data_IF_312616729382
#
_entry.id   IF_312616729382
#
_cell.length_a   1.000
_cell.length_b   1.000
_cell.length_c   1.000
_cell.angle_alpha   90.00
_cell.angle_beta   90.00
_cell.angle_gamma   90.00
#
_symmetry.space_group_name_H-M   'P 1'
#
loop_
_entity.id
_entity.type
_entity.pdbx_description
1 polymer ?
#
# COMPACT_ATOMS: atom_id res chain seq x y z
N UNK A 1 14.91 20.30 -12.82
CA UNK A 1 13.97 20.46 -11.82
C UNK A 1 13.54 18.96 -11.57
N UNK A 2 13.41 19.08 -10.00
CA UNK A 2 13.30 18.00 -9.24
C UNK A 2 11.31 17.74 -8.98
N UNK A 3 10.80 16.76 -9.69
CA UNK A 3 9.54 16.80 -9.63
C UNK A 3 9.28 15.99 -8.39
N UNK A 4 8.82 16.83 -7.45
CA UNK A 4 8.56 16.19 -5.96
C UNK A 4 7.28 14.99 -6.16
N UNK A 5 7.73 14.08 -5.42
CA UNK A 5 6.73 13.07 -5.59
C UNK A 5 5.71 13.60 -4.36
N UNK A 6 4.64 13.82 -4.83
CA UNK A 6 3.48 14.29 -4.23
C UNK A 6 2.57 12.91 -3.71
N UNK A 7 2.67 12.45 -2.61
CA UNK A 7 1.95 10.72 -2.15
C UNK A 7 2.85 9.75 -2.02
N UNK A 8 4.27 9.82 -2.24
CA UNK A 8 5.10 8.74 -2.05
C UNK A 8 5.38 8.63 -0.42
N UNK A 9 5.30 7.83 -0.34
CA UNK A 9 5.64 7.36 1.38
C UNK A 9 7.28 6.30 0.90
N UNK A 10 8.29 7.68 0.96
CA UNK A 10 9.60 6.71 1.50
C UNK A 10 9.75 6.74 2.56
N UNK A 11 9.92 4.99 2.68
CA UNK A 11 9.97 4.02 4.53
C UNK A 11 11.39 3.88 4.11
N UNK A 12 12.14 4.29 5.05
CA UNK A 12 13.38 4.29 5.31
C UNK A 12 13.37 3.41 6.45
N UNK A 13 13.78 2.11 6.64
CA UNK A 13 13.97 1.34 7.96
C UNK A 13 15.13 1.20 7.80
N UNK A 14 16.50 0.88 7.34
CA UNK A 14 17.54 1.44 7.90
C UNK A 14 18.41 2.24 7.06
N UNK A 15 19.66 2.64 7.93
CA UNK A 15 20.67 2.71 7.38
C UNK A 15 21.80 2.42 6.99
N UNK A 16 21.60 1.60 5.71
CA UNK A 16 22.73 0.95 5.34
C UNK A 16 23.76 1.70 4.99
N UNK A 17 25.03 1.38 5.43
CA UNK A 17 26.09 2.16 4.77
C UNK A 17 26.29 1.34 3.47
N UNK A 18 26.63 2.08 2.51
CA UNK A 18 26.99 1.73 0.96
C UNK A 18 28.29 1.33 1.42
N UNK A 19 28.11 -0.16 1.34
CA UNK A 19 28.69 -1.56 1.05
C UNK A 19 29.84 -1.48 0.22
N UNK A 20 30.97 -0.72 -0.25
CA UNK A 20 31.41 -0.72 -1.47
C UNK A 20 31.99 -1.93 -1.95
N UNK A 21 31.69 -3.26 -1.16
CA UNK A 21 31.98 -4.55 -2.30
C UNK A 21 30.53 -4.91 -3.39
N UNK A 22 29.75 -4.41 -3.51
CA UNK A 22 28.57 -4.36 -4.57
C UNK A 22 29.37 -4.08 -5.76
N UNK A 23 30.69 -3.60 -6.06
CA UNK A 23 31.11 -3.66 -7.41
C UNK A 23 30.69 -4.85 -8.45
N UNK A 24 29.83 -4.54 -9.39
CA UNK A 24 29.03 -5.39 -10.03
C UNK A 24 30.68 -5.88 -11.64
N UNK A 25 31.81 -6.76 -11.16
CA UNK A 25 32.70 -6.73 -11.88
C UNK A 25 31.94 -7.51 -13.62
N UNK A 26 31.81 -6.86 -14.21
CA UNK A 26 31.14 -6.68 -15.52
C UNK A 26 32.98 -6.01 -16.28
N UNK A 27 33.74 -7.16 -16.33
CA UNK A 27 34.65 -6.99 -17.61
C UNK A 27 34.56 -6.30 -18.81
N UNK A 28 34.80 -5.06 -18.28
CA UNK A 28 35.07 -4.08 -19.82
C UNK A 28 36.37 -4.29 -20.09
N UNK A 29 36.20 -4.61 -21.28
CA UNK A 29 37.05 -4.29 -23.01
C UNK A 29 36.68 -2.98 -22.75
N UNK A 30 38.12 -1.87 -23.37
CA UNK A 30 38.22 -0.51 -23.48
C UNK A 30 37.68 0.04 -24.89
N UNK A 31 36.53 0.76 -24.66
CA UNK A 31 36.34 1.52 -26.19
C UNK A 31 35.67 2.82 -25.28
N UNK A 32 36.22 3.58 -26.18
CA UNK A 32 35.31 4.95 -26.36
C UNK A 32 34.94 5.87 -24.88
N UNK A 33 35.46 6.95 -24.44
CA UNK A 33 35.37 8.16 -23.54
C UNK A 33 33.39 8.80 -23.57
N UNK A 34 32.73 7.52 -23.88
CA UNK A 34 31.50 7.93 -23.51
C UNK A 34 31.56 8.02 -21.51
N UNK A 35 30.56 9.27 -21.12
CA UNK A 35 30.12 9.09 -19.71
C UNK A 35 29.21 7.69 -19.23
N UNK A 36 30.16 6.98 -19.12
CA UNK A 36 29.37 5.72 -18.35
C UNK A 36 29.09 5.70 -17.29
N UNK A 37 27.73 6.78 -17.03
CA UNK A 37 26.98 6.91 -15.93
C UNK A 37 26.85 5.43 -15.00
N UNK A 38 27.78 5.15 -14.00
CA UNK A 38 27.64 3.95 -13.10
C UNK A 38 26.03 3.59 -13.02
N UNK A 39 25.21 3.04 -13.43
CA UNK A 39 23.59 3.12 -12.97
C UNK A 39 24.11 2.22 -11.86
N UNK A 40 23.93 2.33 -10.72
CA UNK A 40 23.99 2.25 -9.02
C UNK A 40 22.29 1.43 -8.94
N UNK A 41 22.50 0.26 -8.85
CA UNK A 41 21.26 -0.99 -9.18
C UNK A 41 21.21 -1.15 -7.58
N UNK A 42 19.78 -1.00 -7.16
CA UNK A 42 20.02 -1.29 -5.54
C UNK A 42 19.54 -2.96 -5.45
N UNK A 43 19.85 -3.30 -4.58
CA UNK A 43 19.92 -4.98 -4.02
C UNK A 43 18.34 -4.76 -3.66
N UNK A 44 17.56 -6.06 -3.94
CA UNK A 44 16.43 -6.41 -3.58
C UNK A 44 16.66 -6.30 -1.77
N UNK A 45 15.62 -5.79 -1.21
CA UNK A 45 14.25 -5.29 -1.67
C UNK A 45 14.04 -4.06 -2.05
N UNK A 46 15.10 -3.50 -2.48
CA UNK A 46 15.07 -1.55 -2.47
C UNK A 46 15.49 -1.24 -3.94
N UNK A 47 14.22 -0.36 -4.45
CA UNK A 47 14.12 -0.34 -6.05
C UNK A 47 14.77 1.35 -6.21
N UNK A 48 15.03 1.89 -5.43
CA UNK A 48 15.47 3.56 -5.90
C UNK A 48 16.75 4.34 -5.12
N UNK A 49 17.64 4.38 -6.10
CA UNK A 49 18.46 5.30 -5.24
C UNK A 49 18.30 6.76 -4.87
N UNK A 50 18.54 7.36 -4.11
CA UNK A 50 18.50 8.63 -3.19
C UNK A 50 19.75 9.49 -3.24
N UNK A 51 19.56 11.02 -3.23
CA UNK A 51 20.62 11.73 -3.35
C UNK A 51 21.36 11.78 -1.83
N UNK A 52 20.57 11.06 -0.61
CA UNK A 52 21.09 10.67 0.42
C UNK A 52 21.95 9.69 0.54
N UNK A 53 23.17 8.86 -0.92
CA UNK A 53 23.12 7.68 -0.99
C UNK A 53 22.90 6.63 -0.18
N UNK A 54 21.70 6.22 -0.36
CA UNK A 54 20.59 5.08 0.07
C UNK A 54 19.48 4.85 -0.54
N UNK A 55 19.56 3.40 -0.74
CA UNK A 55 18.85 2.47 -1.52
C UNK A 55 17.62 2.55 -0.56
N UNK A 56 16.41 2.73 -1.08
CA UNK A 56 14.97 2.66 -0.05
C UNK A 56 13.79 1.87 -1.13
N UNK A 57 12.96 1.61 -0.22
CA UNK A 57 11.99 0.83 -0.95
C UNK A 57 11.18 2.29 -1.77
N UNK A 58 10.15 1.82 -3.27
CA UNK A 58 9.74 2.78 -3.72
C UNK A 58 8.23 2.33 -3.86
N UNK A 59 7.16 2.85 -2.52
CA UNK A 59 5.99 1.71 -2.54
C UNK A 59 5.12 3.09 -2.93
N UNK A 60 4.21 2.64 -3.60
CA UNK A 60 2.95 3.33 -4.25
C UNK A 60 1.93 3.85 -2.98
N UNK A 61 0.70 4.47 -2.91
CA UNK A 61 -0.14 5.26 -2.08
C UNK A 61 -0.44 4.08 -1.54
N UNK A 62 -1.20 3.96 -0.32
CA UNK A 62 -1.99 2.94 0.20
C UNK A 62 -1.30 0.99 0.23
N UNK A 63 0.01 1.16 -0.10
CA UNK A 63 1.25 -0.10 -0.36
C UNK A 63 2.22 0.13 0.98
N UNK A 64 3.03 -0.83 1.30
CA UNK A 64 4.17 -0.96 2.24
C UNK A 64 5.03 -1.83 1.84
N UNK A 65 5.72 -2.23 1.74
CA UNK A 65 6.94 -3.34 2.01
C UNK A 65 6.41 -4.44 2.25
N UNK A 66 6.66 -5.24 1.53
CA UNK A 66 6.67 -7.08 1.83
C UNK A 66 8.31 -7.52 1.49
N UNK A 67 8.80 -7.87 2.93
CA UNK A 67 10.26 -8.74 2.69
C UNK A 67 10.49 -9.87 2.41
N UNK A 68 9.46 -10.93 2.13
CA UNK A 68 8.99 -12.02 1.60
C UNK A 68 8.90 -12.29 0.00
N UNK A 69 8.23 -11.42 -0.24
CA UNK A 69 8.06 -11.31 -1.60
C UNK A 69 9.01 -10.35 -2.02
N UNK A 70 9.72 -9.11 -1.45
CA UNK A 70 10.79 -7.90 -1.89
C UNK A 70 9.91 -6.92 -3.16
N UNK A 71 8.25 -7.27 -3.08
CA UNK A 71 7.59 -6.37 -3.53
C UNK A 71 6.77 -5.30 -2.63
N UNK A 72 6.33 -4.14 -2.89
CA UNK A 72 5.00 -3.04 -2.28
C UNK A 72 4.10 -3.99 -2.27
N UNK A 73 3.14 -4.00 -1.21
CA UNK A 73 2.28 -5.04 -1.42
C UNK A 73 1.49 -3.87 -0.83
N UNK A 74 -0.27 -4.05 -1.03
CA UNK A 74 -1.00 -3.14 -0.30
C UNK A 74 -1.52 -3.41 1.21
N UNK A 75 -1.01 -1.96 1.67
CA UNK A 75 -1.25 -2.26 3.41
C UNK A 75 -2.53 -2.96 4.22
N UNK A 76 -2.85 -3.47 5.14
CA UNK A 76 -3.84 -4.37 6.01
C UNK A 76 -5.37 -2.91 5.35
N UNK A 77 -6.21 -4.09 4.79
CA UNK A 77 -7.15 -3.18 4.74
C UNK A 77 -7.50 -2.30 3.17
N UNK A 78 -6.34 -2.63 2.83
CA UNK A 78 -6.51 -1.77 1.28
C UNK A 78 -6.25 -2.77 0.12
N UNK A 79 -6.93 -2.17 -1.04
CA UNK A 79 -7.06 -3.40 -2.29
C UNK A 79 -6.45 -2.36 -3.79
N UNK A 80 -5.88 -2.99 -4.50
CA UNK A 80 -5.17 -2.65 -5.22
C UNK A 80 -6.73 -1.92 -6.35
N UNK A 81 -5.90 -0.43 -6.44
CA UNK A 81 -6.81 0.56 -7.67
C UNK A 81 -6.19 0.61 -9.03
N UNK A 82 -5.04 -0.15 -9.17
CA UNK A 82 -4.32 0.63 -10.77
C UNK A 82 -2.64 0.50 -10.20
N UNK A 83 -2.10 1.79 -10.91
CA UNK A 83 -0.59 1.66 -11.13
C UNK A 83 -0.67 3.42 -11.27
N UNK A 84 0.50 4.03 -10.66
CA UNK A 84 1.07 5.41 -10.55
C UNK A 84 1.55 5.84 -12.03
N UNK A 85 2.30 7.01 -12.01
CA UNK A 85 2.87 7.43 -13.06
C UNK A 85 3.99 7.09 -12.98
N UNK A 86 5.19 6.30 -12.91
CA UNK A 86 5.60 5.26 -12.37
C UNK A 86 5.84 4.10 -11.97
N UNK A 87 4.68 3.29 -12.50
CA UNK A 87 4.41 2.02 -12.56
C UNK A 87 3.90 1.43 -11.63
N UNK A 88 3.94 2.36 -10.08
CA UNK A 88 3.87 1.70 -8.82
C UNK A 88 2.54 1.10 -8.46
N UNK A 89 2.47 -0.22 -7.40
CA UNK A 89 1.20 -0.47 -7.45
C UNK A 89 0.59 1.13 -6.44
N UNK A 90 -0.85 1.07 -6.54
CA UNK A 90 -1.40 1.87 -5.64
C UNK A 90 -2.23 1.17 -4.89
N UNK A 91 -2.93 1.16 -3.65
CA UNK A 91 -4.07 0.60 -2.85
C UNK A 91 -5.22 1.59 -2.27
N UNK A 92 -6.33 1.55 -2.41
CA UNK A 92 -6.73 2.77 -1.63
C UNK A 92 -8.06 2.03 -0.50
N UNK A 93 -7.90 2.73 0.35
CA UNK A 93 -9.39 2.05 1.36
C UNK A 93 -10.35 1.93 0.75
N UNK A 94 -11.94 1.44 1.23
CA UNK A 94 -13.49 1.49 0.44
C UNK A 94 -13.25 3.19 0.68
N UNK A 95 -13.86 3.52 -0.43
CA UNK A 95 -14.77 5.10 -0.02
C UNK A 95 -16.01 4.62 0.80
N UNK A 96 -15.96 5.85 1.78
CA UNK A 96 -17.50 5.81 2.66
C UNK A 96 -18.69 6.15 1.77
N UNK A 97 -19.89 5.41 1.76
CA UNK A 97 -19.74 4.73 3.32
C UNK A 97 -18.93 2.82 3.22
N UNK A 98 -18.89 2.40 2.75
CA UNK A 98 -18.63 0.99 2.46
C UNK A 98 -16.99 0.82 3.35
N UNK A 99 -16.85 -0.44 3.95
CA UNK A 99 -16.14 -0.61 5.20
C UNK A 99 -15.04 -1.59 4.53
N UNK A 100 -15.64 -2.77 3.76
CA UNK A 100 -14.86 -4.00 3.63
C UNK A 100 -14.77 -4.06 2.13
N UNK A 101 -13.43 -4.80 1.74
CA UNK A 101 -12.96 -4.68 0.56
C UNK A 101 -13.62 -6.77 0.72
N UNK A 102 -14.10 -7.20 -0.39
CA UNK A 102 -14.62 -8.56 -0.68
C UNK A 102 -13.21 -9.21 -1.63
N UNK A 103 -13.60 -10.13 -1.66
CA UNK A 103 -12.34 -11.23 -2.46
C UNK A 103 -12.50 -11.19 -3.94
N UNK A 104 -13.42 -10.89 -4.54
CA UNK A 104 -13.72 -9.97 -5.67
C UNK A 104 -13.37 -8.29 -5.86
N UNK A 105 -13.18 -7.92 -5.02
CA UNK A 105 -12.13 -6.37 -4.96
C UNK A 105 -13.61 -5.56 -5.29
N UNK A 106 -14.79 -5.53 -4.52
CA UNK A 106 -15.87 -4.82 -4.70
C UNK A 106 -15.70 -4.18 -2.78
N UNK A 107 -16.08 -3.03 -2.80
CA UNK A 107 -16.24 -2.38 -1.68
C UNK A 107 -18.08 -2.77 -1.36
N UNK A 108 -18.49 -3.36 0.48
CA UNK A 108 -19.14 -3.35 0.65
C UNK A 108 -19.73 -2.71 1.91
N UNK A 109 -20.67 -2.69 2.37
CA UNK A 109 -21.13 -2.88 3.66
C UNK A 109 -20.69 -3.68 4.80
N UNK A 110 -20.48 -3.60 6.05
CA UNK A 110 -20.01 -4.59 7.01
C UNK A 110 -21.07 -4.92 7.61
N UNK A 111 -22.38 -4.79 7.72
CA UNK A 111 -23.45 -4.68 8.34
C UNK A 111 -23.67 -6.25 9.59
N UNK A 112 -24.05 -6.07 10.86
CA UNK A 112 -24.04 -6.99 11.24
C UNK A 112 -25.49 -7.63 11.13
N UNK A 113 -26.07 -8.33 11.99
CA UNK A 113 -27.35 -9.42 11.93
C UNK A 113 -28.57 -8.45 12.40
N UNK A 114 -29.51 -8.36 11.39
CA UNK A 114 -30.88 -7.57 11.83
C UNK A 114 -30.60 -5.96 11.96
N UNK A 115 -29.01 -5.93 11.15
CA UNK A 115 -29.48 -4.05 11.14
C UNK A 115 -29.08 -3.92 8.91
N UNK A 116 -29.44 -3.19 8.69
CA UNK A 116 -29.07 -2.28 7.44
C UNK A 116 -28.30 -0.87 7.45
N UNK A 117 -27.55 -0.66 6.41
CA UNK A 117 -27.09 0.61 5.96
C UNK A 117 -28.18 1.58 5.72
N UNK A 118 -27.24 2.64 6.78
CA UNK A 118 -28.48 4.14 6.78
C UNK A 118 -27.24 5.00 5.82
N UNK A 119 -27.49 5.82 4.81
CA UNK A 119 -26.92 6.38 4.02
C UNK A 119 -26.48 7.61 5.05
N UNK A 120 -27.30 8.15 5.52
CA UNK A 120 -26.97 9.54 6.06
C UNK A 120 -25.92 9.63 7.54
N UNK A 121 -26.02 8.40 7.94
CA UNK A 121 -24.81 8.35 9.37
C UNK A 121 -24.05 7.55 8.71
N UNK A 122 -24.07 7.41 7.59
CA UNK A 122 -23.11 6.15 6.93
C UNK A 122 -22.34 4.91 7.85
N UNK A 123 -23.37 4.67 8.34
CA UNK A 123 -23.13 3.35 9.61
C UNK A 123 -24.79 2.28 9.53
N UNK A 124 -24.10 1.10 9.53
CA UNK A 124 -25.19 0.19 9.73
C UNK A 124 -26.47 0.43 11.05
N UNK A 125 -27.37 0.26 10.87
CA UNK A 125 -28.47 0.65 12.12
C UNK A 125 -29.25 -0.30 11.92
N UNK A 126 -29.84 -0.44 13.13
CA UNK A 126 -31.14 -1.65 13.20
C UNK A 126 -32.17 -1.38 12.34
N UNK A 127 -32.42 -2.61 11.92
CA UNK A 127 -33.88 -2.39 10.36
C UNK A 127 -34.88 -2.48 11.39
N UNK A 128 -36.09 -1.49 10.66
CA UNK A 128 -36.85 -0.64 10.73
C UNK A 128 -37.98 -2.61 11.91
N UNK A 129 -38.21 -2.05 13.34
CA UNK A 129 -38.55 -3.17 14.12
C UNK A 129 -37.68 -3.91 15.26
N UNK A 130 -36.73 -4.08 15.18
CA UNK A 130 -35.36 -4.49 15.41
C UNK A 130 -34.58 -3.54 16.91
N UNK A 131 -34.16 -4.15 18.04
CA UNK A 131 -33.81 -3.16 18.56
C UNK A 131 -32.06 -3.85 18.99
N UNK A 132 -31.14 -3.09 19.52
CA UNK A 132 -29.97 -3.29 19.73
C UNK A 132 -29.77 -3.98 20.72
N UNK A 133 -28.90 -5.25 20.73
CA UNK A 133 -28.93 -6.61 21.92
C UNK A 133 -27.28 -6.54 21.79
N UNK A 134 -26.25 -6.06 21.37
CA UNK A 134 -25.71 -6.09 21.96
C UNK A 134 -24.10 -5.57 20.13
N UNK A 135 -22.94 -6.27 20.29
CA UNK A 135 -21.78 -6.62 19.20
C UNK A 135 -21.44 -7.34 18.84
N UNK A 136 -21.30 -7.81 17.42
CA UNK A 136 -20.02 -8.66 17.34
C UNK A 136 -17.96 -9.03 17.74
N UNK A 137 -17.92 -9.98 17.30
CA UNK A 137 -16.52 -10.38 17.41
C UNK A 137 -15.80 -8.90 16.46
N UNK A 138 -16.21 -8.32 15.89
CA UNK A 138 -15.75 -7.42 14.74
C UNK A 138 -16.38 -5.85 15.22
N UNK A 139 -17.37 -5.95 16.55
CA UNK A 139 -17.61 -4.81 16.97
C UNK A 139 -18.46 -4.20 16.12
N UNK A 140 -19.80 -4.51 15.00
CA UNK A 140 -20.55 -4.37 14.32
C UNK A 140 -21.93 -4.37 15.52
N UNK A 141 -23.19 -3.44 15.43
CA UNK A 141 -24.41 -3.92 15.95
C UNK A 141 -24.71 -5.60 15.41
N UNK A 142 -25.44 -5.80 16.53
CA UNK A 142 -26.56 -6.92 16.83
C UNK A 142 -27.87 -6.61 16.93
N UNK A 143 -28.59 -6.35 16.04
CA UNK A 143 -30.11 -6.11 16.24
C UNK A 143 -31.10 -7.63 16.47
N UNK A 144 -32.16 -7.65 17.43
CA UNK A 144 -33.06 -8.57 17.14
C UNK A 144 -34.52 -8.18 17.23
N UNK A 145 -35.35 -8.62 16.83
CA UNK A 145 -36.85 -7.95 16.51
C UNK A 145 -37.14 -8.02 17.84
N UNK A 146 -38.25 -6.31 17.56
CA UNK A 146 -38.89 -6.06 18.67
C UNK A 146 -39.87 -7.71 19.27
#
# INVERSE_FOLDING_TARGET
MLKTCTGAKIIVLDKFPSDPEQENRVLLKPLNKRLVRRQIVCPKPYHVWISANQCVWSCGEGTQPDTTTNECVCENGYYEIGTDEFGRRICAKCPEPYHVVTSDKRCVWSCGEGTEPDNTTNECVCQKGYYETGTDGFGRRICSPL
#
